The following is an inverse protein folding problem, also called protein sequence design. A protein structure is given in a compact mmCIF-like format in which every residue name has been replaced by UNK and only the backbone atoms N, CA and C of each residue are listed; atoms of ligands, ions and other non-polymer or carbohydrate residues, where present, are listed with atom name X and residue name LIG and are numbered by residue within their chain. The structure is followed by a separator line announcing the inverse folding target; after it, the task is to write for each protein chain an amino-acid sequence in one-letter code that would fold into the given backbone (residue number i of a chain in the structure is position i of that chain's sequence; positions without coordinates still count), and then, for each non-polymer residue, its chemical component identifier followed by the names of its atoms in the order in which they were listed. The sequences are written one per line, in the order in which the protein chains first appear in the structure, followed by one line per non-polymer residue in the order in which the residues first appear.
data_IF_475818254610
#
_entry.id   IF_475818254610
#
_cell.length_a   1.000
_cell.length_b   1.000
_cell.length_c   1.000
_cell.angle_alpha   90.00
_cell.angle_beta   90.00
_cell.angle_gamma   90.00
#
_symmetry.space_group_name_H-M   'P 1'
#
loop_
_entity.id
_entity.type
_entity.pdbx_description
1 polymer ?
#
# COMPACT_ATOMS: atom_id res chain seq x y z
N UNK A 1 -17.75 47.41 3.64
CA UNK A 1 -18.88 48.32 2.69
C UNK A 1 -18.50 48.11 1.14
N UNK A 2 -19.24 46.80 0.93
CA UNK A 2 -20.40 46.73 -0.35
C UNK A 2 -20.58 44.80 -0.37
N UNK A 3 -21.89 44.78 -0.50
CA UNK A 3 -22.62 44.24 -0.36
C UNK A 3 -23.20 43.87 -1.54
N UNK A 4 -22.83 42.32 -1.43
CA UNK A 4 -23.44 41.43 -2.57
C UNK A 4 -24.15 40.96 -2.29
N UNK A 5 -25.46 40.52 -2.37
CA UNK A 5 -26.44 39.53 -1.66
C UNK A 5 -26.41 38.34 -3.18
N UNK A 6 -26.11 37.08 -2.19
CA UNK A 6 -25.94 35.97 -2.85
C UNK A 6 -27.54 34.97 -2.51
N UNK A 7 -28.23 34.78 -2.87
CA UNK A 7 -29.37 33.94 -2.63
C UNK A 7 -29.28 32.51 -2.05
N UNK A 8 -30.09 32.32 -0.76
CA UNK A 8 -29.87 31.12 -0.11
C UNK A 8 -29.51 29.89 -1.09
N UNK A 9 -27.83 28.90 -0.46
CA UNK A 9 -28.02 27.98 -0.71
C UNK A 9 -29.11 27.07 0.15
N UNK A 10 -29.12 25.92 -0.37
CA UNK A 10 -30.20 25.14 -0.17
C UNK A 10 -29.30 24.21 0.42
N UNK A 11 -30.27 23.56 2.12
CA UNK A 11 -29.60 23.04 3.15
C UNK A 11 -29.20 21.69 2.22
N UNK A 12 -27.79 20.92 2.48
CA UNK A 12 -27.81 19.38 2.50
C UNK A 12 -29.22 18.53 3.40
N UNK A 13 -29.79 18.24 3.01
CA UNK A 13 -30.84 17.05 3.13
C UNK A 13 -30.12 15.96 3.20
N UNK A 14 -30.03 15.79 4.95
CA UNK A 14 -29.68 14.50 5.50
C UNK A 14 -30.62 13.45 5.37
N UNK A 15 -30.77 12.78 4.03
CA UNK A 15 -31.70 11.51 3.84
C UNK A 15 -30.33 10.44 3.75
N UNK A 16 -30.62 9.12 4.44
CA UNK A 16 -29.66 8.29 3.86
C UNK A 16 -29.43 7.19 3.23
N UNK A 17 -28.33 7.23 2.21
CA UNK A 17 -28.48 6.41 1.00
C UNK A 17 -29.62 5.23 1.41
N UNK A 18 -30.58 5.02 0.82
CA UNK A 18 -30.94 3.55 0.93
C UNK A 18 -30.48 2.98 -0.07
N UNK A 19 -30.10 1.59 -0.01
CA UNK A 19 -29.59 0.29 -0.70
C UNK A 19 -30.02 0.58 -2.24
N UNK A 20 -29.11 0.51 -3.42
CA UNK A 20 -29.27 0.18 -4.47
C UNK A 20 -30.08 -1.31 -4.77
N UNK A 21 -32.06 -1.52 -4.30
CA UNK A 21 -31.85 -2.41 -4.73
C UNK A 21 -31.90 -2.65 -6.41
N UNK A 22 -32.08 -3.88 -6.86
CA UNK A 22 -31.73 -4.04 -8.56
C UNK A 22 -33.36 -4.40 -8.12
N UNK A 23 -33.26 -3.69 -9.90
CA UNK A 23 -34.86 -3.28 -10.63
C UNK A 23 -35.34 -4.53 -11.45
N UNK A 24 -36.51 -4.82 -10.53
CA UNK A 24 -37.24 -5.75 -11.21
C UNK A 24 -37.64 -5.59 -12.68
N UNK A 25 -36.71 -6.10 -13.54
CA UNK A 25 -37.30 -6.13 -14.84
C UNK A 25 -38.70 -7.32 -15.27
N UNK A 26 -39.81 -7.02 -14.94
CA UNK A 26 -40.59 -7.38 -15.23
C UNK A 26 -40.78 -7.88 -16.64
N UNK A 27 -40.64 -9.11 -16.68
CA UNK A 27 -41.18 -9.95 -18.18
C UNK A 27 -42.57 -10.28 -17.47
N UNK A 28 -43.23 -9.81 -18.51
CA UNK A 28 -44.45 -10.15 -19.19
C UNK A 28 -44.43 -11.14 -20.27
N UNK A 29 -43.73 -12.77 -19.80
CA UNK A 29 -43.94 -13.82 -20.48
C UNK A 29 -45.60 -13.56 -21.08
N UNK A 30 -46.06 -13.38 -22.19
CA UNK A 30 -47.41 -13.98 -22.69
C UNK A 30 -47.16 -15.44 -23.21
N UNK A 31 -47.84 -16.17 -22.13
CA UNK A 31 -48.26 -16.98 -22.26
C UNK A 31 -48.89 -17.98 -23.29
N UNK A 32 -48.91 -17.19 -24.54
CA UNK A 32 -49.55 -17.01 -26.16
C UNK A 32 -48.85 -17.34 -26.93
N UNK A 33 -47.62 -17.69 -26.95
CA UNK A 33 -46.93 -18.25 -28.14
C UNK A 33 -46.59 -19.46 -27.94
N UNK A 34 -46.51 -20.39 -26.70
CA UNK A 34 -46.05 -21.47 -26.52
C UNK A 34 -46.56 -22.79 -26.41
N UNK A 35 -48.25 -21.93 -26.12
CA UNK A 35 -49.52 -22.75 -26.68
C UNK A 35 -49.94 -23.03 -28.06
N UNK A 36 -49.59 -22.08 -29.15
CA UNK A 36 -50.19 -22.15 -30.71
C UNK A 36 -49.29 -22.62 -31.35
N UNK A 37 -47.49 -22.85 -30.51
CA UNK A 37 -46.31 -23.75 -31.17
C UNK A 37 -46.52 -25.46 -30.81
N UNK A 38 -47.65 -26.09 -29.91
CA UNK A 38 -47.70 -27.11 -29.59
C UNK A 38 -49.17 -27.88 -30.17
N UNK A 39 -49.62 -27.27 -30.33
CA UNK A 39 -51.01 -27.19 -31.57
C UNK A 39 -51.07 -27.47 -32.78
N UNK A 40 -49.91 -27.15 -33.38
CA UNK A 40 -49.90 -26.93 -34.70
C UNK A 40 -48.70 -28.35 -34.96
N UNK A 41 -48.27 -29.11 -34.33
CA UNK A 41 -47.18 -30.29 -33.98
C UNK A 41 -47.86 -31.27 -34.12
N UNK A 42 -49.35 -31.16 -33.47
CA UNK A 42 -50.08 -32.67 -33.47
C UNK A 42 -51.06 -32.94 -34.43
N UNK A 43 -51.23 -32.15 -35.87
CA UNK A 43 -52.17 -31.97 -36.75
C UNK A 43 -51.62 -32.55 -38.24
N UNK A 44 -49.83 -32.47 -37.62
CA UNK A 44 -48.92 -33.19 -39.13
C UNK A 44 -48.45 -34.43 -38.71
N UNK A 45 -48.73 -35.45 -37.56
CA UNK A 45 -48.65 -36.64 -37.05
C UNK A 45 -48.86 -37.67 -37.78
N UNK A 46 -50.33 -38.02 -38.91
CA UNK A 46 -50.81 -38.61 -39.51
C UNK A 46 -50.71 -38.66 -40.83
N UNK A 47 -49.90 -39.03 -41.93
CA UNK A 47 -50.42 -39.04 -43.45
C UNK A 47 -48.81 -39.55 -43.77
N UNK A 48 -48.90 -40.35 -44.74
CA UNK A 48 -47.43 -41.33 -45.08
C UNK A 48 -46.90 -40.44 -46.13
N UNK A 49 -45.54 -40.87 -46.55
CA UNK A 49 -44.47 -40.49 -47.29
C UNK A 49 -44.84 -40.05 -48.89
N UNK A 50 -44.61 -39.44 -49.35
CA UNK A 50 -44.55 -38.74 -50.90
C UNK A 50 -44.03 -37.49 -51.10
N UNK A 51 -43.06 -37.49 -51.03
CA UNK A 51 -42.46 -36.00 -52.51
C UNK A 51 -43.02 -34.41 -52.10
N UNK A 52 -42.33 -33.86 -51.34
CA UNK A 52 -42.55 -32.49 -50.94
C UNK A 52 -43.59 -32.30 -49.89
N UNK A 53 -43.08 -32.78 -48.27
CA UNK A 53 -43.49 -32.18 -46.99
C UNK A 53 -43.63 -30.98 -47.37
N UNK A 54 -44.78 -29.65 -47.62
CA UNK A 54 -44.44 -28.96 -47.79
C UNK A 54 -44.24 -28.20 -45.94
N UNK A 55 -44.65 -28.93 -44.94
CA UNK A 55 -44.32 -28.02 -43.39
C UNK A 55 -43.02 -28.18 -43.28
N UNK A 56 -42.15 -29.53 -43.61
CA UNK A 56 -40.79 -29.75 -43.02
C UNK A 56 -39.92 -28.42 -43.43
N UNK A 57 -39.87 -28.31 -45.18
CA UNK A 57 -38.82 -27.33 -45.47
C UNK A 57 -38.84 -25.67 -44.67
N UNK A 58 -39.79 -25.31 -44.17
CA UNK A 58 -39.88 -24.02 -43.65
C UNK A 58 -39.71 -24.71 -41.92
N UNK A 59 -40.13 -25.42 -41.33
CA UNK A 59 -39.72 -26.20 -39.98
C UNK A 59 -38.46 -26.25 -39.66
N UNK A 60 -37.46 -26.42 -40.92
CA UNK A 60 -35.81 -26.71 -40.85
C UNK A 60 -35.32 -25.30 -41.46
N UNK A 61 -36.13 -24.06 -42.17
CA UNK A 61 -35.70 -22.99 -42.05
C UNK A 61 -35.80 -21.94 -41.15
N UNK A 62 -36.92 -22.45 -40.36
CA UNK A 62 -36.82 -21.79 -38.85
C UNK A 62 -36.06 -22.01 -37.81
N UNK A 63 -35.71 -23.37 -37.93
CA UNK A 63 -34.31 -24.08 -36.78
C UNK A 63 -33.57 -23.50 -37.67
N UNK A 64 -33.14 -23.33 -38.50
CA UNK A 64 -31.57 -22.74 -39.24
C UNK A 64 -31.65 -21.32 -38.78
N UNK A 65 -32.20 -20.69 -38.34
CA UNK A 65 -32.97 -18.84 -38.40
C UNK A 65 -32.66 -18.88 -37.16
N UNK A 66 -32.77 -19.77 -35.99
CA UNK A 66 -32.67 -20.02 -34.47
C UNK A 66 -31.17 -20.05 -34.41
N UNK A 67 -30.85 -21.07 -35.56
CA UNK A 67 -29.34 -21.73 -34.93
C UNK A 67 -28.74 -20.56 -35.33
N UNK A 68 -28.64 -19.31 -35.99
CA UNK A 68 -27.97 -18.25 -36.71
C UNK A 68 -28.03 -17.46 -35.59
N UNK A 69 -29.25 -16.92 -34.91
CA UNK A 69 -29.58 -16.05 -33.62
C UNK A 69 -29.07 -16.85 -32.44
N UNK A 70 -28.39 -18.02 -32.44
CA UNK A 70 -27.60 -18.29 -31.48
C UNK A 70 -25.94 -18.12 -31.43
N UNK A 71 -25.99 -18.63 -32.57
CA UNK A 71 -24.11 -17.84 -33.27
C UNK A 71 -24.09 -16.69 -32.81
N UNK A 72 -25.11 -15.45 -33.24
CA UNK A 72 -24.52 -14.20 -32.59
C UNK A 72 -24.67 -13.90 -31.36
N UNK A 73 -25.51 -14.74 -30.49
CA UNK A 73 -25.30 -14.69 -29.26
C UNK A 73 -23.79 -15.46 -28.69
N UNK A 74 -23.79 -16.72 -29.31
CA UNK A 74 -22.38 -17.22 -28.95
C UNK A 74 -21.26 -15.87 -29.01
N UNK A 75 -21.19 -14.99 -30.05
CA UNK A 75 -20.36 -14.00 -30.39
C UNK A 75 -19.76 -13.30 -29.44
N UNK A 76 -21.62 -12.87 -29.49
CA UNK A 76 -21.66 -11.33 -28.02
C UNK A 76 -21.09 -12.10 -26.77
N UNK A 77 -20.94 -13.30 -26.36
CA UNK A 77 -20.79 -13.85 -25.21
C UNK A 77 -19.44 -14.86 -24.86
N UNK A 78 -18.58 -14.65 -26.06
CA UNK A 78 -17.22 -14.99 -25.93
C UNK A 78 -16.66 -15.67 -26.74
N UNK A 79 -17.30 -16.41 -27.33
CA UNK A 79 -17.09 -18.16 -28.45
C UNK A 79 -16.18 -17.21 -29.62
N UNK A 80 -15.15 -17.32 -29.98
CA UNK A 80 -14.37 -16.82 -31.42
C UNK A 80 -14.99 -17.18 -32.41
N UNK A 81 -14.80 -16.10 -33.73
CA UNK A 81 -15.54 -15.97 -34.68
C UNK A 81 -14.96 -17.17 -35.61
N UNK A 82 -14.06 -17.39 -35.48
CA UNK A 82 -13.13 -18.50 -36.07
C UNK A 82 -13.76 -19.58 -35.93
N UNK A 83 -14.16 -20.42 -34.94
CA UNK A 83 -14.85 -21.44 -34.48
C UNK A 83 -16.12 -21.51 -35.30
N UNK A 84 -16.83 -20.37 -35.44
CA UNK A 84 -18.19 -20.17 -35.70
C UNK A 84 -18.28 -20.17 -37.53
N UNK A 85 -17.07 -19.54 -38.14
CA UNK A 85 -16.86 -19.13 -39.30
C UNK A 85 -17.33 -20.78 -40.42
N UNK A 86 -16.85 -21.35 -39.76
CA UNK A 86 -17.61 -22.29 -41.08
C UNK A 86 -18.70 -23.06 -40.94
N UNK A 87 -20.22 -22.83 -39.86
CA UNK A 87 -21.31 -23.03 -39.77
C UNK A 87 -21.59 -21.43 -40.37
N UNK A 88 -21.34 -20.34 -40.15
CA UNK A 88 -22.39 -19.07 -40.78
C UNK A 88 -21.94 -19.36 -42.33
N UNK A 89 -20.94 -19.87 -43.00
CA UNK A 89 -20.57 -19.96 -44.34
C UNK A 89 -21.68 -21.00 -45.16
N UNK A 90 -21.70 -21.90 -44.12
CA UNK A 90 -22.18 -23.17 -44.49
C UNK A 90 -24.31 -22.59 -44.49
N UNK A 91 -24.55 -21.63 -43.53
CA UNK A 91 -25.75 -21.49 -43.63
C UNK A 91 -26.04 -19.96 -44.89
N UNK A 92 -24.84 -19.24 -45.02
CA UNK A 92 -25.12 -18.39 -45.98
C UNK A 92 -24.97 -18.97 -47.29
N UNK A 93 -24.66 -20.06 -47.71
CA UNK A 93 -24.56 -21.02 -48.71
C UNK A 93 -26.15 -21.54 -49.05
N UNK A 94 -26.61 -22.16 -47.90
CA UNK A 94 -28.15 -22.36 -47.92
C UNK A 94 -29.34 -21.66 -48.34
N UNK A 95 -29.23 -20.26 -47.61
CA UNK A 95 -29.91 -18.69 -48.02
C UNK A 95 -29.80 -18.44 -49.15
N UNK A 96 -28.25 -18.67 -50.11
CA UNK A 96 -27.97 -18.57 -51.64
C UNK A 96 -29.30 -18.56 -53.10
N UNK A 97 -29.93 -19.90 -52.15
CA UNK A 97 -30.72 -20.26 -53.61
C UNK A 97 -31.99 -20.32 -52.89
N UNK A 98 -33.27 -19.42 -52.74
CA UNK A 98 -34.84 -19.84 -52.25
C UNK A 98 -35.50 -20.26 -53.37
N UNK A 99 -36.33 -21.45 -52.57
CA UNK A 99 -37.38 -22.01 -53.38
C UNK A 99 -38.59 -21.66 -52.50
N UNK A 100 -39.56 -21.11 -53.07
CA UNK A 100 -40.64 -20.74 -52.32
C UNK A 100 -40.36 -20.07 -51.01
N UNK A 101 -39.49 -19.38 -50.69
CA UNK A 101 -39.28 -18.43 -49.47
C UNK A 101 -38.33 -19.39 -48.90
N UNK A 102 -37.94 -20.68 -48.88
CA UNK A 102 -37.24 -21.33 -47.76
C UNK A 102 -36.42 -21.62 -48.69
N UNK A 103 -34.96 -21.70 -47.86
CA UNK A 103 -33.41 -22.36 -48.91
C UNK A 103 -34.08 -23.20 -49.68
N UNK A 104 -33.42 -23.66 -50.93
CA UNK A 104 -33.70 -24.63 -51.57
C UNK A 104 -33.21 -26.49 -51.43
N UNK A 105 -31.85 -25.34 -50.11
CA UNK A 105 -31.42 -26.69 -49.12
C UNK A 105 -32.35 -27.80 -48.76
N UNK A 106 -33.71 -26.89 -48.19
CA UNK A 106 -34.26 -27.54 -47.15
C UNK A 106 -35.37 -28.24 -47.80
N UNK A 107 -35.32 -28.28 -48.88
CA UNK A 107 -36.69 -29.36 -49.61
C UNK A 107 -35.62 -30.26 -50.34
N UNK A 108 -34.66 -31.07 -50.38
CA UNK A 108 -33.82 -31.58 -50.25
C UNK A 108 -33.35 -32.66 -49.11
N UNK A 109 -33.81 -34.24 -49.61
CA UNK A 109 -33.48 -35.28 -48.22
C UNK A 109 -32.39 -35.09 -47.39
N UNK A 110 -31.67 -34.54 -47.79
CA UNK A 110 -30.32 -33.79 -46.60
C UNK A 110 -30.41 -32.74 -45.74
N UNK A 111 -31.26 -32.12 -46.02
CA UNK A 111 -31.50 -30.56 -45.59
C UNK A 111 -32.02 -30.82 -43.58
N UNK A 112 -32.23 -31.48 -43.60
CA UNK A 112 -32.54 -32.32 -42.05
C UNK A 112 -31.17 -32.74 -41.64
N UNK A 113 -30.33 -33.55 -42.03
CA UNK A 113 -28.81 -33.90 -41.68
C UNK A 113 -28.04 -32.90 -41.49
N UNK A 114 -28.42 -31.70 -42.18
CA UNK A 114 -27.34 -30.20 -42.57
C UNK A 114 -27.63 -29.60 -41.15
N UNK A 115 -29.47 -29.41 -40.39
CA UNK A 115 -29.33 -28.12 -39.84
C UNK A 115 -29.28 -29.60 -38.47
N UNK A 116 -29.11 -30.73 -38.07
CA UNK A 116 -28.97 -31.42 -37.05
C UNK A 116 -27.20 -31.38 -37.17
N UNK A 117 -26.21 -31.76 -37.93
CA UNK A 117 -24.79 -31.42 -37.41
C UNK A 117 -24.52 -30.00 -37.23
N UNK A 118 -25.67 -29.00 -37.88
CA UNK A 118 -24.99 -27.68 -37.03
C UNK A 118 -25.59 -27.70 -35.66
N UNK A 119 -26.61 -27.85 -35.29
CA UNK A 119 -27.22 -28.21 -33.83
C UNK A 119 -25.35 -28.69 -33.05
N UNK A 120 -25.55 -30.05 -33.88
CA UNK A 120 -24.31 -30.90 -32.91
C UNK A 120 -22.77 -30.18 -32.87
N UNK A 121 -22.64 -29.65 -33.38
CA UNK A 121 -21.41 -28.87 -33.91
C UNK A 121 -21.24 -27.20 -32.61
N UNK A 122 -22.59 -26.66 -32.95
CA UNK A 122 -22.85 -25.99 -32.50
C UNK A 122 -22.84 -25.85 -30.98
N UNK A 123 -23.82 -27.07 -30.43
CA UNK A 123 -23.50 -27.38 -29.28
C UNK A 123 -21.92 -27.88 -28.22
N UNK A 124 -21.01 -28.58 -29.02
CA UNK A 124 -20.02 -28.98 -29.19
C UNK A 124 -18.90 -27.78 -28.76
N UNK A 125 -19.40 -26.78 -29.64
CA UNK A 125 -18.47 -25.58 -29.78
C UNK A 125 -18.45 -25.05 -28.23
N UNK A 126 -19.88 -24.72 -27.87
CA UNK A 126 -20.48 -23.64 -26.83
C UNK A 126 -19.40 -24.86 -25.30
N UNK A 127 -20.17 -25.57 -25.45
CA UNK A 127 -19.64 -26.73 -24.19
C UNK A 127 -18.04 -26.71 -24.18
N UNK A 128 -17.64 -27.15 -25.60
CA UNK A 128 -16.20 -26.82 -25.20
C UNK A 128 -14.80 -25.92 -24.85
N UNK A 129 -15.87 -24.77 -24.91
CA UNK A 129 -15.96 -23.58 -24.34
C UNK A 129 -15.74 -22.97 -23.20
N UNK A 130 -17.33 -22.96 -22.90
CA UNK A 130 -17.19 -23.14 -21.34
C UNK A 130 -16.51 -23.79 -20.60
N UNK A 131 -16.35 -24.83 -20.79
CA UNK A 131 -15.77 -26.20 -19.98
C UNK A 131 -14.25 -25.21 -19.93
N UNK A 132 -13.44 -24.98 -21.19
CA UNK A 132 -11.97 -23.99 -20.88
C UNK A 132 -11.95 -23.11 -20.28
N UNK A 133 -12.61 -21.98 -20.05
CA UNK A 133 -12.89 -20.47 -20.34
C UNK A 133 -13.04 -20.49 -18.31
N UNK A 134 -14.11 -21.97 -17.84
CA UNK A 134 -14.52 -22.62 -16.53
C UNK A 134 -13.41 -22.88 -15.69
N UNK A 135 -12.85 -23.14 -16.80
CA UNK A 135 -11.32 -23.93 -15.99
C UNK A 135 -10.14 -22.69 -15.76
N UNK A 136 -10.13 -22.45 -16.98
CA UNK A 136 -8.89 -21.35 -16.51
C UNK A 136 -9.70 -20.09 -15.31
N UNK A 137 -10.82 -19.95 -15.53
CA UNK A 137 -10.92 -19.38 -14.35
C UNK A 137 -10.50 -19.93 -12.84
N UNK A 138 -11.35 -20.98 -13.00
CA UNK A 138 -11.11 -21.38 -11.67
C UNK A 138 -9.09 -21.70 -11.42
N UNK A 139 -8.21 -21.83 -12.25
CA UNK A 139 -6.89 -21.48 -11.87
C UNK A 139 -6.75 -20.26 -11.68
N UNK A 140 -7.21 -18.74 -12.33
CA UNK A 140 -7.33 -17.84 -11.59
C UNK A 140 -7.32 -17.61 -10.25
N UNK A 141 -8.84 -18.55 -9.50
CA UNK A 141 -8.91 -17.95 -8.43
C UNK A 141 -7.99 -18.87 -7.66
N UNK A 142 -7.51 -19.91 -8.05
CA UNK A 142 -6.44 -20.55 -6.83
C UNK A 142 -5.10 -20.24 -7.11
N UNK A 143 -4.57 -19.07 -7.55
CA UNK A 143 -4.02 -18.51 -8.33
C UNK A 143 -4.07 -16.73 -7.22
N UNK A 144 -5.03 -16.64 -7.24
CA UNK A 144 -5.35 -15.33 -6.37
C UNK A 144 -5.50 -15.62 -4.93
N UNK A 145 -6.17 -17.01 -4.84
CA UNK A 145 -6.24 -17.33 -3.12
C UNK A 145 -5.15 -17.47 -2.20
N UNK A 146 -4.15 -18.36 -3.26
CA UNK A 146 -2.90 -18.51 -2.56
C UNK A 146 -1.74 -17.32 -2.63
N UNK A 147 -2.11 -15.84 -3.49
CA UNK A 147 -1.20 -14.73 -3.17
C UNK A 147 -1.84 -13.53 -2.34
N UNK A 148 -3.21 -13.79 -1.94
CA UNK A 148 -3.65 -13.10 -0.80
C UNK A 148 -3.57 -13.68 0.63
N UNK A 149 -2.88 -15.38 0.99
CA UNK A 149 -3.14 -15.56 2.33
C UNK A 149 -1.94 -14.93 3.29
N UNK A 150 -2.66 -14.33 4.66
CA UNK A 150 -4.34 -15.14 4.54
C UNK A 150 -5.42 -14.26 4.14
N UNK A 151 -6.33 -14.80 3.65
CA UNK A 151 -7.55 -14.27 3.08
C UNK A 151 -8.75 -14.78 4.54
N UNK A 152 -9.90 -13.91 4.32
CA UNK A 152 -10.71 -14.17 4.95
C UNK A 152 -11.84 -15.11 4.05
N UNK A 153 -12.91 -15.62 5.21
CA UNK A 153 -13.86 -16.79 4.54
C UNK A 153 -15.11 -15.74 3.73
N UNK A 154 -15.38 -14.62 4.22
CA UNK A 154 -15.97 -13.58 3.46
C UNK A 154 -15.96 -13.56 2.71
N UNK A 155 -14.49 -13.23 2.23
CA UNK A 155 -14.12 -12.37 0.67
C UNK A 155 -13.89 -13.56 -0.11
N UNK A 156 -13.33 -15.01 0.07
CA UNK A 156 -13.32 -15.96 -0.29
C UNK A 156 -14.68 -16.59 -0.62
N UNK A 157 -15.82 -16.32 0.01
CA UNK A 157 -17.10 -17.08 -0.57
C UNK A 157 -17.75 -15.90 -1.65
N UNK A 158 -17.47 -15.04 -1.28
CA UNK A 158 -17.83 -13.66 -2.32
C UNK A 158 -17.29 -14.03 -3.78
N UNK A 159 -15.85 -14.16 -3.78
CA UNK A 159 -15.39 -14.84 -4.98
C UNK A 159 -16.02 -15.92 -5.57
N UNK A 160 -16.59 -17.14 -4.72
CA UNK A 160 -16.97 -17.94 -5.30
C UNK A 160 -18.13 -17.89 -5.60
N UNK A 161 -18.86 -17.02 -4.77
CA UNK A 161 -20.67 -17.12 -4.94
C UNK A 161 -20.55 -16.36 -6.83
N UNK A 162 -19.56 -15.29 -7.45
CA UNK A 162 -19.59 -14.65 -8.41
C UNK A 162 -18.86 -15.63 -8.99
N UNK A 163 -17.72 -16.40 -9.03
CA UNK A 163 -17.62 -17.93 -9.78
C UNK A 163 -18.97 -18.74 -10.03
N UNK A 164 -20.07 -19.37 -9.29
CA UNK A 164 -21.24 -19.47 -9.51
C UNK A 164 -22.41 -19.16 -10.43
N UNK A 165 -22.24 -17.64 -10.29
CA UNK A 165 -23.01 -16.89 -11.00
C UNK A 165 -22.37 -16.96 -12.53
N UNK A 166 -21.65 -16.96 -12.50
CA UNK A 166 -21.07 -17.09 -13.85
C UNK A 166 -21.80 -18.17 -15.04
N UNK A 167 -22.28 -18.19 -16.54
CA UNK A 167 -23.07 -18.78 -17.16
C UNK A 167 -22.31 -19.00 -18.87
N UNK A 168 -21.47 -17.98 -19.05
CA UNK A 168 -20.81 -17.69 -20.70
C UNK A 168 -19.55 -17.82 -20.49
N UNK A 169 -19.00 -17.99 -21.70
CA UNK A 169 -17.35 -18.08 -21.70
C UNK A 169 -17.03 -16.61 -21.51
N UNK A 170 -17.87 -14.97 -21.47
CA UNK A 170 -16.98 -14.15 -21.38
C UNK A 170 -17.04 -13.76 -20.15
N UNK A 171 -18.27 -14.24 -19.09
CA UNK A 171 -18.12 -13.70 -17.55
C UNK A 171 -17.01 -14.66 -17.20
N UNK A 172 -16.68 -16.16 -17.84
CA UNK A 172 -15.09 -16.52 -16.45
C UNK A 172 -13.91 -15.88 -17.71
N UNK A 173 -14.09 -15.21 -18.57
CA UNK A 173 -13.18 -14.74 -19.32
C UNK A 173 -12.61 -13.37 -18.49
N UNK A 174 -14.04 -12.84 -18.32
CA UNK A 174 -13.96 -11.54 -17.25
C UNK A 174 -13.04 -11.51 -16.02
N UNK A 175 -13.75 -12.78 -14.91
CA UNK A 175 -13.37 -13.27 -14.12
C UNK A 175 -12.02 -13.54 -13.85
N UNK A 176 -11.37 -14.19 -15.08
CA UNK A 176 -9.81 -14.85 -15.20
C UNK A 176 -9.24 -13.40 -14.98
N UNK A 177 -9.24 -12.83 -15.81
CA UNK A 177 -8.44 -11.58 -16.57
C UNK A 177 -8.41 -11.06 -14.92
N UNK A 178 -9.60 -10.77 -14.45
CA UNK A 178 -9.58 -9.58 -12.80
C UNK A 178 -8.82 -10.54 -12.19
N UNK A 179 -9.30 -11.77 -11.77
CA UNK A 179 -8.24 -12.05 -10.87
C UNK A 179 -6.88 -12.30 -10.81
N UNK A 180 -6.34 -12.55 -12.34
CA UNK A 180 -5.25 -12.75 -12.79
C UNK A 180 -4.59 -11.50 -12.17
N UNK A 181 -4.96 -10.32 -12.58
CA UNK A 181 -4.78 -8.66 -12.19
C UNK A 181 -4.28 -8.76 -10.69
N UNK A 182 -5.27 -9.21 -10.29
CA UNK A 182 -5.05 -8.82 -8.44
C UNK A 182 -3.88 -9.59 -7.77
N UNK A 183 -4.11 -11.19 -8.30
CA UNK A 183 -3.17 -12.00 -7.88
C UNK A 183 -1.48 -11.58 -8.27
N UNK A 184 -1.26 -10.36 -9.26
CA UNK A 184 0.06 -10.06 -9.20
C UNK A 184 0.37 -8.89 -8.87
N UNK A 185 -0.95 -8.14 -8.03
CA UNK A 185 -1.00 -6.60 -7.44
C UNK A 185 -0.90 -7.29 -5.88
N UNK A 186 -0.78 -8.73 -5.53
CA UNK A 186 -1.12 -8.79 -3.92
C UNK A 186 0.46 -8.63 -3.50
N UNK A 187 1.39 -8.98 -4.23
CA UNK A 187 2.87 -8.83 -3.71
C UNK A 187 3.23 -7.49 -3.90
N UNK A 188 2.59 -6.33 -4.52
CA UNK A 188 3.27 -5.31 -4.76
C UNK A 188 2.62 -4.57 -3.57
N UNK A 189 1.16 -4.75 -3.41
CA UNK A 189 0.25 -4.14 -1.84
C UNK A 189 1.23 -4.38 -1.09
N UNK A 190 1.50 -5.74 -0.51
CA UNK A 190 2.08 -6.21 0.46
C UNK A 190 3.19 -5.33 0.54
N UNK A 191 4.06 -5.18 -0.24
CA UNK A 191 5.53 -4.28 -0.18
C UNK A 191 5.44 -3.09 -0.10
N UNK A 192 3.90 -2.62 -0.60
CA UNK A 192 3.95 -0.81 -0.36
C UNK A 192 3.63 -0.34 1.12
N UNK A 193 2.82 -1.64 2.24
CA UNK A 193 1.94 -1.52 2.94
C UNK A 193 3.29 -1.50 4.15
N UNK A 194 4.41 -2.65 3.81
CA UNK A 194 5.27 -3.03 4.70
C UNK A 194 6.36 -1.60 4.22
N UNK A 195 6.70 -1.06 3.52
CA UNK A 195 7.54 0.33 2.85
C UNK A 195 6.32 1.43 3.88
N UNK A 196 5.55 1.79 3.61
CA UNK A 196 4.39 2.58 4.56
C UNK A 196 4.87 2.68 6.24
N UNK A 197 4.47 1.28 6.50
CA UNK A 197 5.26 0.91 8.01
C UNK A 197 6.23 1.43 8.25
N UNK A 198 7.19 0.78 7.12
CA UNK A 198 8.56 1.61 7.79
C UNK A 198 9.09 3.01 8.16
N UNK A 199 8.20 3.21 6.91
CA UNK A 199 8.33 5.11 7.07
C UNK A 199 7.68 5.96 8.12
N UNK A 200 6.72 5.35 8.40
CA UNK A 200 6.04 5.65 9.62
C UNK A 200 7.04 5.63 10.77
N UNK A 201 7.09 4.56 10.96
CA UNK A 201 8.16 4.56 12.22
C UNK A 201 9.75 5.03 12.13
N UNK A 202 9.73 5.05 10.97
CA UNK A 202 10.80 6.22 10.56
C UNK A 202 10.83 7.49 10.76
N UNK A 203 9.66 7.92 10.77
CA UNK A 203 9.53 9.10 11.35
C UNK A 203 8.86 9.93 12.68
N UNK A 204 8.46 9.00 13.03
CA UNK A 204 8.30 8.62 14.71
C UNK A 204 9.46 8.88 15.35
N UNK A 205 10.08 7.82 14.66
CA UNK A 205 11.79 7.51 15.29
C UNK A 205 12.13 9.32 14.98
N UNK A 206 12.30 9.61 13.74
CA UNK A 206 12.42 11.40 13.46
C UNK A 206 12.32 12.28 14.51
N UNK A 207 10.78 12.40 14.87
CA UNK A 207 10.11 13.12 15.77
C UNK A 207 10.82 13.10 17.54
N UNK A 208 10.73 11.93 17.44
CA UNK A 208 11.61 11.93 19.19
C UNK A 208 12.88 12.10 19.06
N UNK A 209 14.07 12.09 17.92
CA UNK A 209 14.88 12.74 17.56
C UNK A 209 14.88 14.37 17.42
N UNK A 210 13.55 14.83 17.52
CA UNK A 210 13.65 16.17 17.91
C UNK A 210 13.68 17.19 16.38
N UNK A 211 13.66 16.04 15.39
CA UNK A 211 13.16 16.34 13.70
C UNK A 211 12.05 17.29 13.80
N UNK A 212 11.69 18.24 13.57
CA UNK A 212 10.49 18.43 13.03
C UNK A 212 9.51 18.34 11.58
N UNK A 213 10.75 18.26 10.58
CA UNK A 213 9.90 18.52 9.62
C UNK A 213 10.17 16.96 8.89
N UNK A 214 8.79 16.99 8.78
CA UNK A 214 7.99 15.41 8.09
C UNK A 214 7.83 15.18 6.94
N UNK A 215 8.64 15.16 6.21
CA UNK A 215 8.48 14.90 4.40
C UNK A 215 7.67 13.52 4.11
N UNK A 216 7.21 12.96 5.30
CA UNK A 216 6.12 11.36 4.90
C UNK A 216 5.03 11.50 4.72
N UNK A 217 4.37 12.27 5.78
CA UNK A 217 3.01 12.63 5.47
C UNK A 217 2.46 12.69 4.28
N UNK A 218 2.71 13.33 3.30
CA UNK A 218 1.94 13.56 2.22
C UNK A 218 2.16 12.19 1.18
N UNK A 219 2.76 11.32 1.66
CA UNK A 219 3.19 10.43 0.95
C UNK A 219 2.84 8.68 1.40
N UNK A 220 2.49 9.31 2.61
CA UNK A 220 1.47 7.99 3.49
C UNK A 220 -0.07 8.30 3.09
N UNK A 221 -0.26 9.45 3.07
CA UNK A 221 -1.81 9.96 2.66
C UNK A 221 -2.31 9.23 1.44
N UNK A 222 -0.91 9.23 0.60
CA UNK A 222 -0.75 9.06 -1.15
C UNK A 222 -1.20 7.44 -1.37
N UNK A 223 0.05 6.75 -0.47
CA UNK A 223 -0.01 5.73 -0.37
C UNK A 223 -1.66 5.24 0.48
N UNK A 224 -2.03 5.69 1.21
CA UNK A 224 -3.91 5.35 1.71
C UNK A 224 -5.20 5.10 0.84
N UNK A 225 -4.50 6.47 -0.09
CA UNK A 225 -5.83 6.81 -1.29
C UNK A 225 -5.44 5.56 -2.10
N UNK A 226 -4.29 5.10 -2.75
CA UNK A 226 -3.88 3.86 -3.59
C UNK A 226 -4.58 2.42 -3.12
N UNK A 227 -4.32 1.73 -2.15
CA UNK A 227 -4.96 1.30 -1.34
C UNK A 227 -6.73 1.01 -1.51
N UNK A 228 -7.30 2.09 -1.86
CA UNK A 228 -8.87 2.02 -2.15
C UNK A 228 -9.03 2.40 -3.84
N UNK A 229 -7.84 2.37 -4.96
CA UNK A 229 -8.35 1.50 -6.06
C UNK A 229 -8.50 0.97 -6.75
N UNK A 230 -8.86 0.73 -7.72
CA UNK A 230 -9.36 0.07 -8.59
C UNK A 230 -7.97 -0.75 -9.76
N UNK A 231 -8.06 -2.17 -9.42
CA UNK A 231 -7.29 -2.87 -9.53
C UNK A 231 -6.03 -2.26 -11.01
N UNK A 232 -6.86 -1.81 -11.78
CA UNK A 232 -6.03 -1.56 -13.34
C UNK A 232 -5.21 0.00 -12.96
N UNK A 233 -5.89 1.03 -11.85
CA UNK A 233 -5.51 1.81 -11.22
C UNK A 233 -4.34 1.53 -10.68
N UNK A 234 -4.33 0.71 -9.40
CA UNK A 234 -3.27 0.32 -8.70
C UNK A 234 -2.46 0.04 -9.63
N UNK A 235 -2.35 -1.03 -10.50
CA UNK A 235 -1.16 -1.13 -11.66
C UNK A 235 -0.46 0.05 -12.36
N UNK A 236 -1.11 0.60 -12.44
CA UNK A 236 -0.83 2.04 -13.29
C UNK A 236 0.61 2.87 -12.05
N UNK A 237 -0.23 3.07 -11.00
CA UNK A 237 0.46 4.00 -9.93
C UNK A 237 1.43 3.13 -8.72
N UNK A 238 1.55 1.91 -8.94
CA UNK A 238 2.26 1.52 -8.32
C UNK A 238 3.68 1.72 -8.51
N UNK A 239 3.73 1.25 -9.61
CA UNK A 239 5.57 2.07 -9.50
C UNK A 239 6.38 3.11 -9.01
N UNK A 240 5.23 4.32 -9.51
CA UNK A 240 5.69 5.34 -9.11
C UNK A 240 6.03 5.81 -7.07
N UNK A 241 4.66 5.23 -6.79
CA UNK A 241 4.88 4.94 -5.42
C UNK A 241 5.55 4.19 -5.13
N UNK A 242 5.86 2.87 -4.94
CA UNK A 242 7.32 2.09 -4.64
C UNK A 242 8.54 2.34 -4.75
N UNK A 243 8.68 3.40 -5.66
CA UNK A 243 9.80 4.58 -6.17
C UNK A 243 10.10 5.39 -4.87
N UNK A 244 8.78 6.16 -4.71
CA UNK A 244 8.89 7.30 -4.19
C UNK A 244 8.96 7.11 -2.70
N UNK A 245 8.43 5.26 -2.01
CA UNK A 245 8.64 5.05 -0.77
C UNK A 245 10.29 4.92 -0.21
N UNK A 246 10.32 4.11 -1.16
CA UNK A 246 12.50 3.76 -0.94
C UNK A 246 12.87 4.45 -0.98
N UNK A 247 12.73 6.03 -1.72
CA UNK A 247 13.87 7.07 -1.82
C UNK A 247 13.49 8.10 -0.68
N UNK A 248 12.32 7.96 -0.07
CA UNK A 248 11.73 8.58 1.00
C UNK A 248 12.16 7.67 1.87
N UNK A 249 12.36 7.05 2.27
CA UNK A 249 12.73 5.32 3.36
C UNK A 249 14.74 5.76 3.36
N UNK A 250 15.11 5.65 1.89
CA UNK A 250 16.53 5.78 2.41
C UNK A 250 16.67 7.91 2.89
N UNK A 251 16.24 8.76 2.23
CA UNK A 251 16.75 10.06 3.34
C UNK A 251 15.70 10.33 4.26
N UNK A 252 15.06 9.48 4.92
CA UNK A 252 14.85 9.33 6.24
C UNK A 252 15.47 8.94 7.36
N UNK A 253 16.54 7.67 6.91
CA UNK A 253 17.18 7.09 7.27
C UNK A 253 19.00 7.72 7.91
N UNK A 254 18.90 8.40 6.30
CA UNK A 254 20.44 9.17 6.15
C UNK A 254 20.01 10.15 7.37
N UNK A 255 18.96 10.75 7.58
CA UNK A 255 18.38 12.15 8.66
C UNK A 255 18.59 11.31 9.62
N UNK A 256 18.05 10.78 10.35
CA UNK A 256 18.16 9.85 11.80
C UNK A 256 19.80 9.95 11.85
N UNK A 257 20.58 8.63 10.56
CA UNK A 257 21.76 8.52 11.61
C UNK A 257 22.57 9.67 11.74
N UNK A 258 22.92 11.08 10.83
CA UNK A 258 22.92 12.00 11.39
C UNK A 258 22.43 12.73 12.41
N UNK A 259 21.31 12.79 12.27
CA UNK A 259 21.07 13.14 13.61
C UNK A 259 20.99 12.57 14.86
N UNK A 260 21.49 11.48 14.98
CA UNK A 260 21.69 11.19 15.77
C UNK A 260 23.44 10.88 16.73
N UNK A 261 24.04 11.39 15.16
CA UNK A 261 25.39 11.63 15.26
C UNK A 261 25.90 13.13 16.24
N UNK A 262 25.09 14.05 15.88
CA UNK A 262 24.82 15.58 15.76
C UNK A 262 24.30 15.65 17.90
N UNK A 263 23.53 14.63 17.63
CA UNK A 263 22.81 14.64 19.29
C UNK A 263 24.27 14.34 20.12
N UNK A 264 24.85 13.18 19.99
CA UNK A 264 26.34 12.80 20.25
C UNK A 264 26.75 13.69 20.63
N UNK A 265 27.14 14.98 19.58
CA UNK A 265 28.02 15.83 19.65
C UNK A 265 28.03 17.01 20.64
N UNK A 266 26.06 16.96 20.43
CA UNK A 266 25.74 17.85 21.41
C UNK A 266 26.00 17.32 22.85
N UNK A 267 26.05 16.06 23.55
CA UNK A 267 26.69 15.74 24.56
C UNK A 267 27.63 16.03 25.10
N UNK A 268 28.64 15.44 24.00
CA UNK A 268 29.98 15.59 24.63
C UNK A 268 30.47 16.92 24.64
N UNK A 269 30.01 17.89 23.31
CA UNK A 269 29.87 19.32 23.94
C UNK A 269 29.52 20.13 25.30
N UNK A 270 28.47 19.54 25.48
CA UNK A 270 27.79 20.46 26.93
C UNK A 270 28.73 18.98 28.27
N UNK A 271 29.17 18.25 28.18
CA UNK A 271 30.50 18.02 29.08
C UNK A 271 31.73 18.64 28.82
N UNK A 272 32.40 18.97 27.63
CA UNK A 272 33.84 19.34 27.92
C UNK A 272 33.37 20.84 28.04
N UNK A 273 32.50 21.66 27.84
CA UNK A 273 31.84 23.03 28.01
C UNK A 273 31.98 23.18 30.04
N UNK A 274 31.25 21.99 30.60
CA UNK A 274 31.30 22.20 31.60
C UNK A 274 31.84 21.72 32.63
N UNK A 275 33.23 20.89 32.05
CA UNK A 275 34.59 21.15 32.28
C UNK A 275 35.42 22.53 32.61
N UNK A 276 35.10 22.53 31.09
CA UNK A 276 35.41 24.22 31.31
C UNK A 276 35.22 25.41 32.63
N UNK A 277 33.75 24.94 32.72
CA UNK A 277 33.40 25.95 33.70
C UNK A 277 33.75 25.88 34.94
N UNK A 278 34.77 24.66 35.34
CA UNK A 278 34.81 24.05 36.68
C UNK A 278 36.49 24.53 36.22
N UNK A 279 37.00 24.88 35.58
CA UNK A 279 38.56 25.67 35.78
C UNK A 279 38.03 27.03 35.48
N UNK A 280 37.21 27.60 35.82
CA UNK A 280 36.80 29.03 35.70
C UNK A 280 37.00 30.02 33.47
N UNK A 281 36.96 29.32 33.57
CA UNK A 281 37.18 29.93 31.93
C UNK A 281 35.52 29.89 31.51
N UNK A 282 35.73 31.14 30.34
CA UNK A 282 34.75 32.02 30.00
C UNK A 282 33.86 31.10 28.88
N UNK A 283 32.91 30.41 29.05
CA UNK A 283 32.19 30.10 28.04
C UNK A 283 30.91 30.31 27.26
N UNK A 284 30.82 31.52 27.61
CA UNK A 284 29.42 32.38 27.23
C UNK A 284 29.73 32.03 25.59
N UNK A 285 30.87 32.02 25.09
CA UNK A 285 30.74 32.18 23.26
C UNK A 285 30.62 30.73 22.30
N UNK A 286 30.45 29.49 23.49
CA UNK A 286 30.84 27.88 22.82
C UNK A 286 29.60 27.77 23.27
N UNK A 287 28.26 28.24 24.43
CA UNK A 287 27.21 28.30 25.07
C UNK A 287 26.28 28.60 24.12
N UNK A 288 26.68 30.08 23.78
CA UNK A 288 25.54 30.61 22.34
C UNK A 288 26.09 29.87 21.07
N UNK A 289 27.11 29.39 20.62
CA UNK A 289 27.06 28.40 19.72
C UNK A 289 26.36 26.93 19.57
N UNK A 290 26.40 26.36 20.80
CA UNK A 290 25.55 25.18 21.04
C UNK A 290 24.53 25.48 20.81
N UNK A 291 23.87 26.91 21.61
CA UNK A 291 22.16 27.12 21.81
C UNK A 291 21.44 27.54 19.84
N UNK A 292 22.64 28.08 19.12
CA UNK A 292 22.34 28.34 17.49
C UNK A 292 22.30 26.90 16.63
N UNK A 293 23.06 26.48 17.41
CA UNK A 293 23.18 24.61 16.35
C UNK A 293 21.93 24.12 17.01
N UNK A 294 21.19 23.74 18.41
CA UNK A 294 20.59 23.46 18.93
C UNK A 294 18.76 24.02 17.69
N UNK A 295 19.05 24.99 17.65
CA UNK A 295 18.05 26.03 16.71
C UNK A 295 17.72 25.57 15.23
N UNK A 296 19.43 25.01 14.65
CA UNK A 296 19.16 24.77 13.58
C UNK A 296 19.23 23.40 13.02
N UNK A 297 19.54 22.62 14.35
CA UNK A 297 19.05 21.06 14.36
C UNK A 297 17.46 20.60 14.20
N UNK A 298 16.61 21.88 14.78
CA UNK A 298 14.97 21.51 14.72
C UNK A 298 14.66 21.55 13.50
N UNK A 299 15.30 22.19 12.53
CA UNK A 299 14.86 22.77 10.94
C UNK A 299 15.62 22.44 9.64
N UNK A 300 16.61 21.22 10.36
CA UNK A 300 17.57 20.73 9.56
C UNK A 300 16.69 19.72 8.05
N UNK A 301 16.81 19.90 7.20
CA UNK A 301 16.00 19.20 6.53
C UNK A 301 16.86 18.15 5.37
N UNK A 302 18.25 17.96 5.28
CA UNK A 302 19.18 17.34 4.82
C UNK A 302 20.03 16.52 6.01
N UNK A 303 20.85 15.47 5.43
CA UNK A 303 22.06 14.58 6.33
C UNK A 303 23.21 16.08 6.27
N UNK A 304 23.41 16.63 5.43
CA UNK A 304 24.33 17.65 5.03
C UNK A 304 24.26 19.19 6.27
N UNK A 305 23.29 19.11 6.98
CA UNK A 305 22.71 20.03 7.83
C UNK A 305 23.27 19.72 8.94
N UNK A 306 22.65 18.57 9.52
CA UNK A 306 23.37 17.65 10.60
C UNK A 306 24.48 17.54 10.60
N UNK A 307 25.27 17.15 9.41
CA UNK A 307 26.74 17.09 9.20
C UNK A 307 27.63 18.32 9.58
N UNK A 308 27.10 19.58 9.27
CA UNK A 308 27.58 20.68 9.47
C UNK A 308 27.58 21.14 11.11
N UNK A 309 26.41 21.03 11.45
CA UNK A 309 25.95 20.64 12.65
C UNK A 309 26.91 20.35 13.81
N UNK A 310 26.99 18.85 13.05
CA UNK A 310 28.09 17.89 14.28
C UNK A 310 29.74 18.41 13.51
N UNK A 311 29.87 19.27 12.59
CA UNK A 311 30.97 19.71 12.97
C UNK A 311 31.83 20.66 13.81
N UNK A 312 30.53 21.68 14.04
CA UNK A 312 30.96 23.01 14.63
C UNK A 312 30.60 22.95 16.17
N UNK A 313 30.03 21.63 16.42
CA UNK A 313 30.23 20.63 17.73
C UNK A 313 31.67 20.49 17.78
N UNK A 314 32.27 19.77 16.71
CA UNK A 314 33.63 19.15 17.41
C UNK A 314 34.24 20.22 17.86
N UNK A 315 34.28 21.29 16.80
CA UNK A 315 35.16 22.27 16.66
C UNK A 315 35.16 23.07 18.20
N UNK A 316 33.47 23.35 18.79
CA UNK A 316 33.67 24.06 19.77
C UNK A 316 34.49 23.25 21.02
N UNK A 317 33.94 21.36 21.16
CA UNK A 317 34.26 20.71 21.79
C UNK A 317 36.41 20.68 21.87
N UNK A 318 36.56 20.45 20.95
CA UNK A 318 37.82 20.82 20.93
C UNK A 318 38.90 22.20 21.24
N UNK A 319 37.88 23.46 21.12
CA UNK A 319 37.98 24.66 21.63
C UNK A 319 38.53 24.44 22.87
N UNK A 320 37.10 24.38 23.51
CA UNK A 320 37.08 23.95 25.09
C UNK A 320 37.93 22.86 25.82
N UNK A 321 38.27 22.04 25.49
CA UNK A 321 39.23 20.90 25.70
C UNK A 321 40.77 21.58 25.61
N UNK A 322 41.24 21.98 24.31
CA UNK A 322 42.60 23.23 24.55
C UNK A 322 42.44 24.18 25.79
N UNK A 323 41.83 24.99 25.58
CA UNK A 323 41.49 25.81 27.02
C UNK A 323 41.74 24.96 28.36
N UNK A 324 40.78 24.29 28.46
CA UNK A 324 41.06 23.57 29.93
C UNK A 324 42.78 22.86 30.14
N UNK A 325 43.04 22.55 28.79
CA UNK A 325 44.94 21.95 28.78
C UNK A 325 45.68 23.44 29.10
N UNK A 326 45.29 24.31 27.97
CA UNK A 326 46.11 25.64 28.96
C UNK A 326 45.72 26.14 29.93
N UNK A 327 44.56 26.12 30.59
CA UNK A 327 44.56 26.54 32.42
C UNK A 327 44.96 25.60 33.13
N UNK A 328 45.09 23.77 32.87
CA UNK A 328 45.56 22.51 33.78
C UNK A 328 47.19 23.24 33.35
N UNK A 329 47.70 23.67 32.77
CA UNK A 329 49.39 24.08 32.25
C UNK A 329 49.70 25.23 32.90
N UNK A 330 48.98 26.15 33.35
CA UNK A 330 48.84 27.04 33.88
C UNK A 330 48.45 26.95 35.79
N UNK A 331 47.91 25.86 36.19
CA UNK A 331 47.79 25.80 37.23
C UNK A 331 48.68 25.32 38.51
N UNK A 332 49.18 25.94 38.88
CA UNK A 332 50.86 25.61 40.18
C UNK A 332 50.10 24.97 41.24
N UNK A 333 50.01 23.57 40.83
CA UNK A 333 49.95 22.38 41.77
C UNK A 333 51.68 22.58 42.88
N UNK A 334 50.90 22.63 44.29
CA UNK A 334 51.79 22.54 45.28
C UNK A 334 52.20 21.38 45.26
N UNK A 335 53.71 20.66 44.98
CA UNK A 335 53.65 18.78 44.86
C UNK A 335 54.47 18.83 46.19
N UNK A 336 53.90 17.91 46.44
CA UNK A 336 54.58 17.40 48.19
C UNK A 336 54.01 17.80 49.03
N UNK A 337 53.04 18.16 48.84
CA UNK A 337 51.95 18.89 50.95
C UNK A 337 51.69 17.13 51.10
N UNK A 338 51.67 16.77 52.01
CA UNK A 338 51.14 15.33 52.90
C UNK A 338 49.70 15.99 53.02
N UNK A 339 49.22 14.60 52.26
CA UNK A 339 47.64 14.33 52.18
C UNK A 339 47.08 13.85 54.27
N UNK A 340 46.76 14.77 55.21
CA UNK A 340 46.54 14.40 56.09
C UNK A 340 44.95 14.34 56.16
N UNK A 341 44.36 13.30 56.88
CA UNK A 341 42.48 13.45 56.61
C UNK A 341 42.50 13.49 58.21
N UNK A 342 40.92 14.37 57.88
CA UNK A 342 40.55 14.57 59.45
C UNK A 342 40.30 13.79 60.51
N UNK A 343 40.74 13.97 61.41
CA UNK A 343 40.51 12.77 62.76
C UNK A 343 39.41 13.10 63.70
N UNK A 344 39.21 14.63 64.03
CA UNK A 344 38.10 14.71 64.69
C UNK A 344 37.06 15.17 63.97
N UNK A 345 35.36 15.39 64.36
CA UNK A 345 34.55 15.92 63.75
C UNK A 345 34.53 17.54 63.21
N UNK A 346 34.37 18.29 62.60
CA UNK A 346 34.06 19.54 61.95
C UNK A 346 35.74 19.84 62.24
N UNK A 347 36.59 19.37 61.98
CA UNK A 347 38.26 19.59 62.12
C UNK A 347 39.24 20.10 60.74
N UNK A 348 38.36 20.31 59.74
CA UNK A 348 38.23 20.34 58.46
C UNK A 348 39.55 21.62 58.35
N UNK A 349 39.71 22.95 59.12
CA UNK A 349 40.45 23.46 59.41
C UNK A 349 41.68 23.32 60.12
N UNK A 350 42.33 22.26 61.18
CA UNK A 350 43.01 22.32 61.54
C UNK A 350 43.77 20.50 60.76
N UNK A 351 43.18 19.96 60.12
CA UNK A 351 43.36 18.94 58.81
C UNK A 351 44.36 19.85 57.99
N UNK A 352 43.49 21.05 57.44
CA UNK A 352 44.01 22.05 56.31
C UNK A 352 45.92 22.97 56.72
N UNK A 353 45.33 22.77 57.97
CA UNK A 353 46.27 24.20 58.48
C UNK A 353 47.59 22.92 58.52
N UNK A 354 47.54 21.54 59.89
CA UNK A 354 48.53 20.75 59.42
C UNK A 354 48.98 20.57 58.44
N UNK A 355 48.33 20.18 57.27
CA UNK A 355 48.44 20.56 56.01
C UNK A 355 49.85 20.62 55.41
N UNK A 356 48.90 21.72 55.91
CA UNK A 356 50.05 23.35 55.33
C UNK A 356 51.28 23.93 56.00
N UNK A 357 51.39 23.51 57.38
CA UNK A 357 52.36 23.71 58.10
C UNK A 357 53.48 22.46 58.10
N UNK A 358 52.89 21.26 57.51
CA UNK A 358 53.79 20.10 57.54
C UNK A 358 54.36 20.41 56.35
N UNK A 359 53.99 21.19 55.18
CA UNK A 359 54.31 21.34 53.86
C UNK A 359 55.48 22.51 53.92
N UNK A 360 55.39 23.46 54.97
CA UNK A 360 56.56 24.20 55.50
C UNK A 360 57.40 24.19 56.32
N UNK A 361 57.57 22.45 56.42
CA UNK A 361 58.58 21.86 57.33
C UNK A 361 58.65 22.11 59.51
N UNK A 362 57.08 22.29 59.35
CA UNK A 362 56.56 22.04 60.72
C UNK A 362 55.66 21.49 60.82
N UNK A 363 55.91 20.74 61.77
CA UNK A 363 54.83 19.58 62.15
C UNK A 363 54.03 19.54 63.46
N UNK A 364 52.76 19.73 63.02
CA UNK A 364 51.76 19.84 64.18
C UNK A 364 50.53 18.82 64.03
N UNK A 365 50.12 18.41 65.01
CA UNK A 365 48.96 17.59 65.09
C UNK A 365 47.68 18.22 64.81
N UNK A 366 46.51 17.27 64.54
CA UNK A 366 44.91 18.21 64.68
C UNK A 366 44.90 18.76 66.54
N UNK A 367 45.26 17.55 67.48
CA UNK A 367 45.19 17.70 68.45
C UNK A 367 46.07 18.75 69.08
N UNK A 368 47.24 19.02 68.92
CA UNK A 368 48.23 20.59 68.86
C UNK A 368 47.24 21.91 68.56
N UNK A 369 46.80 21.41 67.39
CA UNK A 369 45.91 23.18 67.28
C UNK A 369 44.70 23.15 67.93
N UNK A 370 44.11 22.46 67.87
CA UNK A 370 42.52 21.79 68.45
C UNK A 370 42.95 22.65 70.08
N UNK A 371 44.21 22.43 71.18
CA UNK A 371 44.17 22.63 72.24
C UNK A 371 45.14 24.19 72.14
N UNK A 372 45.64 24.87 71.30
CA UNK A 372 46.45 26.18 71.39
C UNK A 372 45.01 26.89 71.17
N UNK A 373 43.87 26.55 70.09
CA UNK A 373 43.42 27.62 69.70
C UNK A 373 42.30 27.47 70.71
N UNK A 374 42.08 27.02 72.05
CA UNK A 374 40.88 26.89 73.24
C UNK A 374 39.95 26.37 72.95
N UNK A 375 39.62 25.24 72.11
CA UNK A 375 38.66 24.79 71.37
C UNK A 375 38.26 23.55 72.00
N UNK A 376 39.02 22.93 72.97
CA UNK A 376 38.69 22.04 73.67
C UNK A 376 37.87 22.22 74.38
N UNK A 377 36.63 21.69 73.61
CA UNK A 377 35.52 20.68 74.08
C UNK A 377 34.69 20.37 72.92
#
# INVERSE_FOLDING_TARGET
MIAVERPPAAEPNTAPLAPLRPRPRRRLWSSRLSASLLVLTLTASLGGGGLFDLGSAYSLQARAEALQARWSYMLDNGIPGADLAPLIWQWRQSQASRLMGAGAMFWLPGGADSVARWQEETDAIWAGDLSRFRSDARLSEQALHNALAPETHVQRRSRLDAFAEATTPLDFATLRDEWAIEARLVPVDRRIAASVSAVSGQSQQARKLGIRSDPASEVIARAGVYANLAPLERMARAELLTRTLLGLQQSLQGRIAAATLAQQGFQRTSDEISLASLYGLDIASWQARVAANKDKFGKALTPAEFNSITADLKQVAASADHAIYVALSQTHVISGVAFIYQNHPLSCEEAATSMALSHQGIHLSQDQILHEIGADL
#
